data_IF_059702177369
#
_entry.id   IF_059702177369
#
_cell.length_a   1.000
_cell.length_b   1.000
_cell.length_c   1.000
_cell.angle_alpha   90.00
_cell.angle_beta   90.00
_cell.angle_gamma   90.00
#
_symmetry.space_group_name_H-M   'P 1'
#
loop_
_entity.id
_entity.type
_entity.pdbx_description
1 polymer ?
#
# COMPACT_ATOMS: atom_id res chain seq x y z
N UNK A 1 26.22 -9.49 -16.32
CA UNK A 1 26.68 -8.11 -16.76
C UNK A 1 26.32 -7.64 -15.30
N UNK A 2 26.97 -6.61 -15.00
CA UNK A 2 26.89 -5.61 -13.70
C UNK A 2 26.12 -4.24 -14.59
N UNK A 3 24.81 -4.44 -14.02
CA UNK A 3 24.06 -2.77 -14.56
C UNK A 3 24.80 -1.84 -13.53
N UNK A 4 25.60 -1.21 -14.21
CA UNK A 4 26.35 -0.39 -13.38
C UNK A 4 26.23 1.18 -14.91
N UNK A 5 25.08 1.15 -14.90
CA UNK A 5 24.86 2.54 -15.86
C UNK A 5 23.82 3.80 -15.38
N UNK A 6 24.63 5.28 -15.67
CA UNK A 6 23.83 6.36 -15.06
C UNK A 6 22.49 6.57 -15.47
N UNK A 7 21.82 5.58 -15.94
CA UNK A 7 20.37 5.43 -15.50
C UNK A 7 20.02 5.35 -14.20
N UNK A 8 20.22 4.66 -13.72
CA UNK A 8 19.25 3.88 -12.07
C UNK A 8 19.33 5.61 -11.76
N UNK A 9 20.64 6.18 -11.25
CA UNK A 9 20.75 7.42 -11.04
C UNK A 9 19.39 8.30 -11.21
N UNK A 10 19.20 7.88 -12.48
CA UNK A 10 18.14 8.86 -13.24
C UNK A 10 16.60 9.15 -13.12
N UNK A 11 16.53 7.51 -12.54
CA UNK A 11 15.42 6.65 -12.31
C UNK A 11 14.35 7.54 -11.00
N UNK A 12 15.44 8.23 -9.79
CA UNK A 12 14.77 9.19 -8.85
C UNK A 12 15.39 10.50 -8.78
N UNK A 13 15.15 11.06 -10.03
CA UNK A 13 15.20 12.30 -10.14
C UNK A 13 13.99 13.17 -9.55
N UNK A 14 13.21 12.15 -9.23
CA UNK A 14 11.97 12.46 -8.43
C UNK A 14 11.58 12.12 -6.89
N UNK A 15 11.39 12.43 -5.70
CA UNK A 15 12.03 12.03 -4.71
C UNK A 15 10.56 10.75 -4.59
N UNK A 16 9.43 11.76 -4.97
CA UNK A 16 8.14 11.22 -4.86
C UNK A 16 8.27 9.72 -5.18
N UNK A 17 8.80 9.18 -6.29
CA UNK A 17 8.34 8.05 -6.89
C UNK A 17 9.56 7.06 -5.65
N UNK A 18 10.51 7.17 -4.82
CA UNK A 18 11.21 6.23 -4.07
C UNK A 18 10.03 6.06 -3.02
N UNK A 19 9.13 7.62 -2.72
CA UNK A 19 8.18 7.55 -1.32
C UNK A 19 6.80 6.51 -1.90
N UNK A 20 6.41 6.21 -3.31
CA UNK A 20 5.84 5.62 -3.35
C UNK A 20 5.85 3.90 -3.91
N UNK A 21 7.36 3.67 -4.10
CA UNK A 21 7.78 2.55 -3.72
C UNK A 21 8.11 2.14 -2.60
N UNK A 22 8.31 2.91 -1.78
CA UNK A 22 8.07 2.32 -0.38
C UNK A 22 7.16 2.11 0.38
N UNK A 23 6.37 2.83 -0.22
CA UNK A 23 5.10 2.86 1.06
C UNK A 23 4.28 1.49 0.14
N UNK A 24 4.65 1.12 -1.37
CA UNK A 24 4.14 -0.19 -1.81
C UNK A 24 4.81 -1.23 -1.58
N UNK A 25 5.58 -1.46 -0.70
CA UNK A 25 6.79 -2.54 -0.46
C UNK A 25 6.23 -2.37 1.18
N UNK A 26 5.83 -1.47 1.83
CA UNK A 26 5.46 -1.47 3.42
C UNK A 26 4.14 -2.41 2.96
N UNK A 27 3.18 -1.79 2.41
CA UNK A 27 1.54 -2.60 2.11
C UNK A 27 2.13 -4.34 2.04
N UNK A 28 2.69 -4.64 0.90
CA UNK A 28 3.27 -5.48 0.61
C UNK A 28 4.01 -6.68 1.44
N UNK A 29 4.63 -6.10 2.26
CA UNK A 29 5.29 -6.78 3.47
C UNK A 29 4.34 -6.90 4.44
N UNK A 30 3.67 -5.91 4.84
CA UNK A 30 2.50 -5.94 6.32
C UNK A 30 1.37 -6.84 5.83
N UNK A 31 1.00 -6.98 4.61
CA UNK A 31 -0.71 -7.68 4.25
C UNK A 31 -0.71 -8.25 2.94
N UNK A 32 0.26 -8.23 2.29
CA UNK A 32 0.48 -9.47 1.11
C UNK A 32 1.74 -10.46 1.25
N UNK A 33 2.15 -10.45 2.78
CA UNK A 33 3.16 -11.52 2.63
C UNK A 33 2.59 -12.55 3.65
N UNK A 34 3.05 -13.61 3.02
CA UNK A 34 2.80 -14.90 3.80
C UNK A 34 3.38 -14.90 5.42
N UNK A 35 3.10 -16.26 6.26
CA UNK A 35 4.43 -16.14 7.18
C UNK A 35 5.56 -16.96 6.92
N UNK A 36 5.38 -18.04 6.05
CA UNK A 36 6.81 -18.61 5.49
C UNK A 36 7.41 -17.82 4.12
N UNK A 37 6.86 -16.41 3.83
CA UNK A 37 7.92 -15.51 3.27
C UNK A 37 7.40 -15.10 2.04
N UNK A 38 6.30 -16.38 1.17
CA UNK A 38 5.89 -15.97 -0.34
C UNK A 38 4.78 -15.19 -0.20
N UNK A 39 4.30 -14.40 -1.02
CA UNK A 39 2.91 -13.76 -1.76
C UNK A 39 1.95 -13.79 -2.32
N UNK A 40 0.92 -13.58 -1.36
CA UNK A 40 -0.48 -13.62 -1.94
C UNK A 40 -0.71 -12.77 -3.08
N UNK A 41 -1.84 -13.13 -3.65
CA UNK A 41 -2.15 -12.27 -5.20
C UNK A 41 -2.74 -11.53 -4.64
N UNK A 42 -3.42 -10.95 -4.19
CA UNK A 42 -4.65 -10.03 -4.28
C UNK A 42 -5.46 -10.01 -2.61
N UNK A 43 -5.51 -8.62 -2.25
CA UNK A 43 -7.00 -8.16 -1.32
C UNK A 43 -7.85 -7.55 -2.01
N UNK A 44 -8.98 -7.95 -1.53
CA UNK A 44 -10.37 -7.38 -2.42
C UNK A 44 -10.25 -6.34 -2.00
N UNK A 45 -11.28 -5.40 -2.71
CA UNK A 45 -11.81 -3.69 -2.85
C UNK A 45 -13.43 -4.19 -1.64
N UNK A 46 -13.95 -5.14 -1.26
CA UNK A 46 -14.60 -5.46 -0.91
C UNK A 46 -14.59 -5.67 0.61
N UNK A 47 -15.30 -4.90 2.25
CA UNK A 47 -14.91 -5.91 3.24
C UNK A 47 -16.83 -5.58 3.65
N UNK A 48 -17.46 -6.65 4.04
CA UNK A 48 -18.31 -6.65 4.90
C UNK A 48 -19.74 -6.70 3.71
N UNK A 49 -19.21 -6.96 2.57
CA UNK A 49 -20.61 -6.89 1.51
C UNK A 49 -20.42 -4.99 0.80
N UNK A 50 -19.51 -4.19 1.43
CA UNK A 50 -19.73 -2.99 0.83
C UNK A 50 -18.09 -2.92 0.34
N UNK A 51 -17.58 -2.44 -1.23
CA UNK A 51 -16.80 -2.00 -1.59
C UNK A 51 -16.29 -0.99 -1.18
N UNK A 52 -14.98 -0.74 -1.06
CA UNK A 52 -14.32 0.48 -0.50
C UNK A 52 -14.52 1.12 1.24
N UNK A 53 -15.47 0.38 1.93
CA UNK A 53 -15.57 0.74 3.17
C UNK A 53 -14.60 0.25 3.89
N UNK A 54 -13.69 -0.24 3.63
CA UNK A 54 -12.10 -0.34 4.52
C UNK A 54 -11.58 0.94 4.26
N UNK A 55 -11.43 1.28 3.37
CA UNK A 55 -10.90 2.56 2.88
C UNK A 55 -11.53 3.82 2.67
N UNK A 56 -12.52 3.86 2.86
CA UNK A 56 -13.37 5.54 2.52
C UNK A 56 -13.71 5.88 4.08
N UNK A 57 -14.48 7.06 4.58
CA UNK A 57 -14.33 7.70 5.68
C UNK A 57 -15.97 8.75 5.72
N UNK A 58 -16.36 8.80 6.34
CA UNK A 58 -17.52 9.95 6.64
C UNK A 58 -16.83 11.30 7.31
N UNK A 59 -17.05 12.29 6.95
CA UNK A 59 -16.88 13.61 7.62
C UNK A 59 -16.88 13.41 9.30
N UNK A 60 -17.78 13.09 9.57
CA UNK A 60 -18.06 12.34 11.29
C UNK A 60 -17.26 11.91 11.84
N UNK A 61 -16.26 10.59 11.03
CA UNK A 61 -15.16 9.98 11.63
C UNK A 61 -14.08 10.54 11.36
N UNK A 62 -13.76 11.74 10.40
CA UNK A 62 -12.71 12.27 10.28
C UNK A 62 -12.10 13.50 10.88
N UNK A 63 -14.10 13.79 11.32
CA UNK A 63 -14.06 14.81 12.72
C UNK A 63 -13.52 14.63 14.23
N UNK A 64 -14.06 12.71 14.52
CA UNK A 64 -13.74 12.05 15.46
C UNK A 64 -12.52 11.55 15.74
N UNK A 65 -11.45 11.75 14.36
CA UNK A 65 -10.25 10.61 14.18
C UNK A 65 -8.70 12.13 14.69
N UNK A 66 -9.19 13.23 14.06
CA UNK A 66 -8.40 14.04 13.91
C UNK A 66 -8.68 15.65 14.68
N UNK A 67 -7.76 16.15 14.84
CA UNK A 67 -8.51 17.63 15.76
C UNK A 67 -8.52 18.39 14.55
N UNK A 68 -8.94 19.61 15.09
CA UNK A 68 -9.52 20.70 14.44
C UNK A 68 -8.65 21.61 13.12
N UNK A 69 -7.04 21.10 13.46
CA UNK A 69 -6.27 21.83 12.77
C UNK A 69 -5.97 21.00 11.49
N UNK A 70 -5.59 19.68 12.05
CA UNK A 70 -5.64 18.28 11.30
C UNK A 70 -6.58 18.31 10.39
N UNK A 71 -8.10 18.71 10.43
CA UNK A 71 -9.37 18.23 10.16
C UNK A 71 -9.51 19.10 8.74
N UNK A 72 -9.04 20.41 9.36
CA UNK A 72 -9.11 21.37 8.31
C UNK A 72 -8.00 21.05 7.23
N UNK A 73 -6.41 20.66 7.31
CA UNK A 73 -5.96 20.08 6.54
C UNK A 73 -6.15 18.83 5.48
N UNK A 74 -6.94 17.78 6.41
CA UNK A 74 -7.30 16.76 5.88
C UNK A 74 -8.41 17.29 4.90
N UNK A 75 -9.35 18.10 4.84
CA UNK A 75 -10.05 18.45 3.94
C UNK A 75 -9.67 19.31 2.96
N UNK A 76 -8.52 20.32 3.42
CA UNK A 76 -8.38 20.73 2.14
C UNK A 76 -7.43 20.09 1.07
N UNK A 77 -6.64 19.26 1.87
CA UNK A 77 -5.95 18.42 1.17
C UNK A 77 -6.46 17.34 0.19
N UNK A 78 -7.46 16.57 0.88
CA UNK A 78 -8.05 15.06 0.21
C UNK A 78 -9.73 15.95 -0.45
N UNK A 79 -10.19 16.97 -0.73
CA UNK A 79 -11.40 17.29 -1.43
C UNK A 79 -12.02 16.33 -0.60
N UNK A 80 -12.47 17.05 0.56
CA UNK A 80 -13.64 16.18 1.33
C UNK A 80 -14.97 16.86 1.32
N UNK A 81 -15.62 16.21 1.31
CA UNK A 81 -17.32 16.67 0.88
C UNK A 81 -18.24 15.86 1.94
N UNK A 82 -19.65 16.96 2.26
CA UNK A 82 -20.23 16.66 3.44
C UNK A 82 -21.49 15.32 2.31
N UNK A 83 -21.61 15.42 1.34
CA UNK A 83 -22.39 14.39 0.93
C UNK A 83 -21.06 12.88 -0.08
N UNK A 84 -19.78 13.25 0.61
CA UNK A 84 -19.07 12.20 0.15
C UNK A 84 -18.28 12.56 -1.43
N UNK A 85 -17.82 11.74 -1.39
CA UNK A 85 -16.48 12.23 -3.03
C UNK A 85 -16.22 10.81 -3.46
N UNK A 86 -16.89 9.97 -2.68
CA UNK A 86 -16.91 8.29 -3.36
C UNK A 86 -18.06 8.00 -3.96
N UNK A 87 -18.04 7.45 -5.28
CA UNK A 87 -19.77 6.80 -5.54
C UNK A 87 -19.29 5.24 -5.46
N UNK A 88 -20.05 4.72 -5.42
CA UNK A 88 -20.22 2.98 -5.44
C UNK A 88 -20.15 2.71 -6.95
N UNK A 89 -19.37 1.96 -7.17
CA UNK A 89 -19.07 1.58 -8.86
C UNK A 89 -20.43 1.09 -9.45
N UNK A 90 -21.03 0.24 -9.20
CA UNK A 90 -22.25 -0.77 -9.81
C UNK A 90 -23.34 0.31 -9.91
N UNK A 91 -23.46 1.16 -8.95
CA UNK A 91 -24.88 2.22 -8.83
C UNK A 91 -24.58 3.55 -9.47
N UNK A 92 -23.53 3.40 -9.15
CA UNK A 92 -23.24 5.53 -9.19
C UNK A 92 -23.58 6.38 -8.19
N UNK A 93 -24.33 5.89 -7.14
CA UNK A 93 -24.85 6.64 -6.26
C UNK A 93 -23.65 7.07 -5.34
N UNK A 94 -23.82 8.43 -4.57
CA UNK A 94 -23.39 8.77 -3.50
C UNK A 94 -23.18 7.94 -2.20
N UNK A 95 -22.53 7.59 -1.50
CA UNK A 95 -23.10 6.86 -0.42
C UNK A 95 -22.57 7.50 0.52
N UNK A 96 -21.96 9.30 0.58
CA UNK A 96 -22.22 9.92 1.75
C UNK A 96 -20.16 9.59 2.33
N UNK A 97 -19.26 8.88 1.98
CA UNK A 97 -18.16 8.56 1.96
C UNK A 97 -17.11 9.15 1.29
N UNK A 98 -16.09 9.21 1.94
CA UNK A 98 -14.69 10.19 1.33
C UNK A 98 -13.73 9.19 1.15
N UNK A 99 -13.24 8.87 -0.19
CA UNK A 99 -11.58 8.15 -0.34
C UNK A 99 -10.99 9.52 -0.26
N UNK A 100 -9.86 9.37 -0.03
CA UNK A 100 -8.72 10.14 0.23
C UNK A 100 -7.79 10.68 -0.82
N UNK A 101 -7.73 11.39 -1.68
CA UNK A 101 -7.06 11.48 -2.87
C UNK A 101 -6.47 13.37 -2.62
N UNK A 102 -5.25 13.26 -3.92
CA UNK A 102 -4.84 14.24 -3.79
C UNK A 102 -5.20 14.99 -4.64
N UNK A 103 -5.07 16.60 -5.31
CA UNK A 103 -4.99 16.83 -6.74
C UNK A 103 -4.04 17.66 -7.24
N UNK A 104 -3.24 17.78 -6.41
CA UNK A 104 -2.30 18.42 -5.99
C UNK A 104 -1.47 18.23 -5.38
N UNK A 105 0.31 18.54 -5.41
CA UNK A 105 1.03 17.77 -3.96
C UNK A 105 1.09 19.13 -3.23
N UNK A 106 0.93 19.18 -1.61
CA UNK A 106 1.28 19.88 -0.22
C UNK A 106 2.27 19.61 0.28
N UNK A 107 3.36 19.93 -0.10
CA UNK A 107 4.82 19.70 0.66
C UNK A 107 4.86 20.47 2.24
N UNK A 108 4.27 21.45 1.77
CA UNK A 108 4.36 22.46 3.26
C UNK A 108 3.59 21.60 4.54
N UNK A 109 2.47 20.48 3.65
CA UNK A 109 1.76 20.28 5.02
C UNK A 109 2.70 18.46 5.15
N UNK A 110 3.42 17.92 4.42
CA UNK A 110 4.38 16.78 4.24
C UNK A 110 4.16 15.63 5.98
N UNK A 111 4.50 16.88 6.66
CA UNK A 111 4.94 15.82 8.14
C UNK A 111 3.63 15.92 8.93
N UNK A 112 2.69 16.64 8.81
CA UNK A 112 1.37 16.62 9.25
C UNK A 112 0.25 15.45 8.45
N UNK A 113 0.51 15.57 7.00
CA UNK A 113 -0.37 14.93 6.41
C UNK A 113 0.36 12.91 6.65
N UNK A 114 1.34 12.86 7.33
CA UNK A 114 2.40 11.63 7.56
C UNK A 114 1.31 11.44 8.94
N UNK A 115 1.14 11.81 9.66
CA UNK A 115 0.30 11.86 11.26
C UNK A 115 -0.89 11.59 10.86
N UNK A 116 -1.58 12.22 10.44
CA UNK A 116 -3.11 11.94 9.73
C UNK A 116 -3.08 10.76 8.76
N UNK A 117 -2.46 10.43 8.20
CA UNK A 117 -2.18 9.19 7.45
C UNK A 117 -2.04 8.03 8.84
N UNK A 118 -1.35 8.04 10.27
CA UNK A 118 -1.25 7.41 10.60
C UNK A 118 -2.27 6.89 11.84
N UNK A 119 -3.25 8.12 11.53
CA UNK A 119 -4.34 7.79 13.12
C UNK A 119 -5.58 7.19 12.03
N UNK A 120 -5.22 7.59 10.81
CA UNK A 120 -6.02 7.09 9.93
C UNK A 120 -6.26 5.49 9.72
N UNK A 121 -4.95 5.15 9.53
CA UNK A 121 -4.36 3.89 9.77
C UNK A 121 -5.13 2.97 10.50
N UNK A 122 -4.48 3.57 12.07
CA UNK A 122 -4.56 3.07 13.30
C UNK A 122 -6.55 3.19 13.32
N UNK A 123 -7.11 4.03 13.00
CA UNK A 123 -8.42 4.18 13.24
C UNK A 123 -9.25 2.79 12.17
N UNK A 124 -8.90 2.92 10.85
CA UNK A 124 -9.66 1.89 10.03
C UNK A 124 -9.16 0.06 10.41
N UNK A 125 -7.88 -0.05 10.74
CA UNK A 125 -7.05 -1.54 11.58
C UNK A 125 -8.64 -2.15 12.35
N UNK A 126 -8.99 -0.82 13.23
CA UNK A 126 -10.40 -1.76 14.15
C UNK A 126 -11.67 -1.90 13.09
N UNK A 127 -11.68 -1.46 11.76
CA UNK A 127 -12.62 -2.23 10.97
C UNK A 127 -12.61 -3.47 10.71
N UNK A 128 -13.62 -4.51 9.90
CA UNK A 128 -13.56 -5.78 8.99
C UNK A 128 -12.24 -5.37 8.10
N UNK A 129 -11.28 -6.03 7.43
CA UNK A 129 -10.72 -6.20 6.92
C UNK A 129 -11.25 -6.64 5.53
N UNK A 130 -10.58 -6.22 4.58
CA UNK A 130 -11.02 -7.03 2.85
C UNK A 130 -10.45 -8.50 3.05
N UNK A 131 -11.13 -9.45 2.11
CA UNK A 131 -10.60 -10.74 2.07
C UNK A 131 -9.26 -10.86 1.02
N UNK A 132 -8.14 -11.73 1.61
CA UNK A 132 -7.29 -11.84 1.37
C UNK A 132 -7.11 -12.60 0.36
N UNK A 133 -6.41 -13.05 -1.18
CA UNK A 133 -7.08 -14.27 -1.77
C UNK A 133 -5.49 -14.94 -1.80
N UNK A 134 -5.25 -16.05 -0.63
CA UNK A 134 -3.78 -16.24 -0.11
C UNK A 134 -3.34 -17.04 -1.16
N UNK A 135 -3.75 -17.66 -2.49
CA UNK A 135 -2.99 -18.03 -3.83
C UNK A 135 -1.85 -17.63 -3.69
N UNK A 136 -1.20 -18.70 -3.85
CA UNK A 136 0.62 -18.64 -3.92
C UNK A 136 0.97 -18.92 -5.18
N UNK A 137 0.81 -17.48 -6.32
CA UNK A 137 1.41 -17.98 -7.66
C UNK A 137 2.57 -17.78 -8.21
N UNK A 138 3.38 -18.77 -8.40
CA UNK A 138 5.31 -18.96 -8.81
C UNK A 138 4.96 -17.69 -8.88
N UNK A 139 4.19 -17.61 -10.87
CA UNK A 139 4.55 -16.36 -11.89
C UNK A 139 4.26 -15.12 -10.75
N UNK A 140 3.28 -14.76 -10.08
CA UNK A 140 3.10 -13.09 -9.87
C UNK A 140 4.65 -13.08 -8.76
N UNK A 141 4.55 -14.56 -7.68
CA UNK A 141 5.76 -14.28 -7.23
C UNK A 141 7.22 -13.89 -7.28
N UNK A 142 7.60 -14.59 -8.36
CA UNK A 142 9.12 -14.60 -9.69
C UNK A 142 8.82 -12.52 -9.97
N UNK A 143 8.05 -12.27 -10.16
CA UNK A 143 7.26 -10.63 -10.30
C UNK A 143 7.98 -10.20 -9.29
N UNK A 144 7.43 -10.60 -8.03
CA UNK A 144 7.08 -9.66 -6.64
C UNK A 144 9.24 -9.30 -6.30
N UNK A 145 9.77 -11.25 -6.52
CA UNK A 145 10.75 -11.11 -5.83
C UNK A 145 12.12 -10.39 -6.87
N UNK A 146 11.89 -10.16 -8.12
CA UNK A 146 12.37 -10.15 -9.31
C UNK A 146 12.28 -7.97 -8.83
N UNK A 147 10.98 -7.65 -8.49
CA UNK A 147 11.19 -6.17 -8.43
C UNK A 147 11.57 -6.14 -6.52
N UNK A 148 11.81 -6.68 -6.00
CA UNK A 148 12.52 -6.10 -4.43
C UNK A 148 13.48 -6.12 -4.69
N UNK A 149 14.30 -7.04 -5.75
CA UNK A 149 15.31 -7.21 -5.81
C UNK A 149 15.99 -6.35 -6.67
N UNK A 150 15.39 -5.90 -7.55
CA UNK A 150 15.63 -4.31 -8.35
C UNK A 150 15.64 -3.12 -7.38
N UNK A 151 14.37 -2.90 -6.63
CA UNK A 151 14.09 -1.82 -5.66
C UNK A 151 15.34 -1.85 -4.74
N UNK A 152 15.57 -2.84 -3.86
CA UNK A 152 16.54 -2.83 -2.86
C UNK A 152 17.98 -2.47 -3.48
N UNK A 153 18.34 -2.90 -4.72
CA UNK A 153 19.76 -2.55 -5.21
C UNK A 153 19.59 -0.83 -5.74
N UNK A 154 18.50 -0.15 -6.07
CA UNK A 154 18.53 0.86 -6.54
C UNK A 154 18.52 1.92 -5.30
N UNK A 155 17.45 2.21 -4.30
CA UNK A 155 17.10 2.19 -3.15
C UNK A 155 18.46 2.04 -2.27
N UNK A 156 19.30 1.22 -2.56
CA UNK A 156 20.30 0.60 -1.38
C UNK A 156 19.91 0.47 -0.24
N UNK A 157 18.94 -0.38 0.05
CA UNK A 157 17.78 -0.25 0.71
C UNK A 157 18.02 -1.95 1.18
N UNK A 158 18.51 -2.05 2.50
CA UNK A 158 18.83 -4.18 2.76
C UNK A 158 17.69 -4.33 3.52
N UNK A 159 16.62 -3.69 3.90
CA UNK A 159 15.57 -4.36 4.46
C UNK A 159 14.88 -5.05 2.81
N UNK A 160 14.84 -4.18 1.85
CA UNK A 160 13.64 -4.84 0.96
C UNK A 160 14.42 -5.80 0.11
N UNK A 161 16.00 -5.64 -0.06
CA UNK A 161 16.82 -6.66 -0.44
C UNK A 161 16.38 -8.31 0.45
N UNK A 162 16.57 -7.93 1.78
CA UNK A 162 16.34 -9.09 2.46
C UNK A 162 14.67 -9.60 2.38
N UNK A 163 13.78 -9.06 2.41
CA UNK A 163 12.40 -9.08 2.00
C UNK A 163 11.97 -9.84 0.51
N UNK A 164 12.65 -9.80 -0.35
CA UNK A 164 13.07 -10.19 -1.94
C UNK A 164 13.75 -11.86 -1.90
N UNK A 165 14.91 -11.63 -0.61
CA UNK A 165 15.42 -12.98 -0.29
C UNK A 165 14.55 -13.96 0.19
N UNK A 166 13.57 -13.81 1.34
CA UNK A 166 12.78 -14.24 1.82
C UNK A 166 11.96 -15.35 1.16
N UNK A 167 11.51 -14.21 0.00
CA UNK A 167 10.73 -14.90 -0.96
C UNK A 167 10.70 -15.95 -1.85
N UNK A 168 12.50 -15.50 -2.27
CA UNK A 168 13.20 -16.79 -3.07
C UNK A 168 13.51 -17.84 -2.18
N UNK A 169 14.24 -17.75 -0.75
CA UNK A 169 13.82 -18.75 0.04
C UNK A 169 12.66 -19.90 0.46
N UNK A 170 11.77 -19.17 -0.20
CA UNK A 170 10.16 -19.99 -0.01
C UNK A 170 10.46 -21.04 -0.96
N UNK A 171 10.39 -20.49 -2.41
CA UNK A 171 10.33 -21.39 -3.32
C UNK A 171 11.72 -22.58 -3.37
N UNK A 172 13.31 -21.82 -3.09
CA UNK A 172 13.82 -23.17 -3.13
C UNK A 172 14.04 -23.92 -1.78
N UNK A 173 13.11 -23.99 -0.90
CA UNK A 173 13.04 -24.66 -0.47
C UNK A 173 11.88 -25.62 -0.23
N UNK A 174 10.70 -25.37 -0.85
CA UNK A 174 10.01 -25.97 -1.50
C UNK A 174 10.20 -27.13 -2.56
N UNK A 175 10.78 -26.67 -3.71
CA UNK A 175 11.97 -27.46 -4.56
C UNK A 175 13.25 -28.42 -4.44
N UNK A 176 13.21 -28.21 -2.64
CA UNK A 176 14.22 -28.91 -2.62
C UNK A 176 13.55 -30.36 -1.60
N UNK A 177 12.17 -29.62 -1.20
CA UNK A 177 10.97 -30.65 -0.73
C UNK A 177 10.86 -31.92 -1.69
N UNK A 178 10.54 -31.12 -2.63
CA UNK A 178 10.11 -32.31 -4.12
C UNK A 178 11.34 -32.96 -4.21
N UNK A 179 12.20 -32.83 -4.22
CA UNK A 179 13.64 -33.66 -4.71
C UNK A 179 13.80 -34.70 -3.64
N UNK A 180 13.77 -33.86 -2.58
CA UNK A 180 13.60 -35.61 -1.25
C UNK A 180 12.67 -36.06 -1.08
N UNK A 181 11.63 -36.16 -1.72
CA UNK A 181 10.29 -37.04 -1.51
C UNK A 181 10.69 -38.17 -2.57
#
# INVERSE_FOLDING_TARGET
MPWKGPLIKKCFKYEKYREVVEKVIEYVKRDLTSKEGAFYSAEDADSEGVEGKFYTFTLEELKNILDEEEFKIANKVYNLFEEGNFEEEATGEKTGQNILYKTQDYDEYKEKLEVIREKLYKFRENRIRPLRDEKILTDWNGLMIASLSRAGFILNNSEIHQHGKEGSRFYIELIKGWIKA
#
